data_IF_747825417927
#
_entry.id   IF_747825417927
#
_cell.length_a   1.000
_cell.length_b   1.000
_cell.length_c   1.000
_cell.angle_alpha   90.00
_cell.angle_beta   90.00
_cell.angle_gamma   90.00
#
_symmetry.space_group_name_H-M   'P 1'
#
loop_
_entity.id
_entity.type
_entity.pdbx_description
1 polymer ?
#
# COMPACT_ATOMS: atom_id res chain seq x y z
N UNK A 1 12.02 -3.99 -23.17
CA UNK A 1 12.74 -5.35 -22.60
C UNK A 1 10.76 -5.71 -21.59
N UNK A 2 10.35 -6.45 -22.06
CA UNK A 2 8.93 -6.74 -20.87
C UNK A 2 8.91 -8.00 -19.96
N UNK A 3 8.19 -6.73 -19.30
CA UNK A 3 8.14 -7.76 -17.53
C UNK A 3 6.95 -8.50 -17.61
N UNK A 4 6.52 -9.38 -17.32
CA UNK A 4 5.20 -9.93 -16.89
C UNK A 4 4.65 -10.35 -15.44
N UNK A 5 4.40 -9.82 -14.69
CA UNK A 5 3.73 -9.93 -13.22
C UNK A 5 2.97 -10.64 -12.95
N UNK A 6 2.30 -11.74 -12.41
CA UNK A 6 1.19 -12.39 -12.21
C UNK A 6 1.21 -12.07 -11.18
N UNK A 7 -0.88 -11.56 -10.76
CA UNK A 7 -0.86 -11.39 -9.11
C UNK A 7 -1.04 -12.85 -8.82
N UNK A 8 -0.19 -12.73 -7.92
CA UNK A 8 -0.56 -14.27 -7.16
C UNK A 8 -0.26 -13.70 -5.58
N UNK A 9 -1.09 -12.91 -5.17
CA UNK A 9 -1.89 -13.13 -3.50
C UNK A 9 -2.15 -14.13 -2.82
N UNK A 10 -0.67 -13.93 -2.05
CA UNK A 10 -0.52 -14.98 -0.64
C UNK A 10 0.10 -16.08 -1.21
N UNK A 11 0.98 -16.61 -1.93
CA UNK A 11 1.70 -18.19 -1.84
C UNK A 11 3.27 -17.65 -2.11
N UNK A 12 3.97 -16.94 -2.57
CA UNK A 12 5.37 -16.52 -3.31
C UNK A 12 6.08 -15.86 -1.98
N UNK A 13 6.15 -16.13 -0.87
CA UNK A 13 7.44 -16.71 0.03
C UNK A 13 7.87 -17.92 0.00
N UNK A 14 9.16 -18.01 -0.51
CA UNK A 14 9.68 -19.63 -0.21
C UNK A 14 10.11 -20.10 -1.70
N UNK A 15 9.68 -19.94 -2.80
CA UNK A 15 9.85 -21.20 -3.91
C UNK A 15 10.45 -20.70 -5.18
N UNK A 16 11.95 -20.20 -5.01
CA UNK A 16 12.29 -20.30 -6.34
C UNK A 16 13.64 -19.79 -6.58
N UNK A 17 14.38 -19.83 -5.05
CA UNK A 17 16.01 -20.19 -5.68
C UNK A 17 15.88 -21.75 -5.97
N UNK A 18 17.05 -22.02 -6.84
CA UNK A 18 17.05 -23.49 -7.60
C UNK A 18 16.40 -23.65 -9.17
N UNK A 19 16.67 -24.11 -10.26
CA UNK A 19 16.27 -25.04 -10.66
C UNK A 19 15.96 -24.63 -12.21
N UNK A 20 17.42 -24.66 -12.99
CA UNK A 20 16.79 -25.27 -14.79
C UNK A 20 15.38 -25.15 -15.54
N UNK A 21 15.86 -24.33 -17.16
CA UNK A 21 14.34 -24.11 -17.94
C UNK A 21 14.15 -25.76 -18.55
N UNK A 22 13.06 -25.88 -18.12
CA UNK A 22 12.19 -26.26 -19.44
C UNK A 22 11.50 -25.85 -20.46
N UNK A 23 11.46 -26.87 -21.75
CA UNK A 23 11.08 -26.51 -23.07
C UNK A 23 9.42 -25.84 -22.95
N UNK A 24 9.11 -25.25 -24.26
CA UNK A 24 8.09 -24.97 -24.19
C UNK A 24 7.14 -25.85 -24.15
N UNK A 25 5.83 -26.21 -24.15
CA UNK A 25 4.65 -27.00 -24.30
C UNK A 25 3.96 -25.81 -24.42
N UNK A 26 3.21 -26.30 -25.71
CA UNK A 26 1.84 -25.48 -26.06
C UNK A 26 0.43 -26.22 -25.07
N UNK A 27 -0.19 -25.58 -24.64
CA UNK A 27 -1.19 -25.90 -24.12
C UNK A 27 -1.76 -24.39 -23.80
N UNK A 28 -3.09 -23.96 -23.51
CA UNK A 28 -4.87 -24.76 -23.49
C UNK A 28 -5.38 -23.77 -23.08
N UNK A 29 -6.61 -23.11 -23.83
CA UNK A 29 -6.95 -21.97 -23.54
C UNK A 29 -8.12 -21.93 -22.33
N UNK A 30 -7.24 -21.54 -21.00
CA UNK A 30 -7.06 -20.83 -19.57
C UNK A 30 -7.39 -19.44 -19.60
N UNK A 31 -8.60 -18.98 -19.37
CA UNK A 31 -9.48 -18.02 -19.21
C UNK A 31 -8.49 -16.77 -18.79
N UNK A 32 -9.01 -15.38 -19.55
CA UNK A 32 -8.63 -14.13 -19.41
C UNK A 32 -8.33 -13.63 -18.62
N UNK A 33 -7.33 -14.04 -17.47
CA UNK A 33 -6.74 -13.27 -16.15
C UNK A 33 -6.70 -11.89 -16.82
N UNK A 34 -6.77 -10.67 -16.36
CA UNK A 34 -7.01 -9.18 -16.63
C UNK A 34 -5.58 -9.24 -16.70
N UNK A 35 -4.60 -9.40 -17.69
CA UNK A 35 -3.32 -9.19 -17.93
C UNK A 35 -3.11 -7.56 -17.99
N UNK A 36 -3.04 -6.50 -17.04
CA UNK A 36 -2.89 -5.13 -16.88
C UNK A 36 -1.73 -4.59 -17.64
N UNK A 37 -1.35 -4.31 -18.57
CA UNK A 37 -0.15 -3.69 -19.41
C UNK A 37 0.52 -2.53 -18.16
N UNK A 38 1.45 -2.99 -17.53
CA UNK A 38 2.04 -1.85 -16.99
C UNK A 38 3.16 -0.97 -17.82
N UNK A 39 2.77 0.38 -17.33
CA UNK A 39 3.87 1.68 -17.90
C UNK A 39 5.05 1.47 -17.63
N UNK A 40 5.86 2.21 -18.06
CA UNK A 40 7.20 2.75 -17.52
C UNK A 40 7.35 3.47 -15.76
N UNK A 41 6.19 4.44 -16.09
CA UNK A 41 5.49 5.12 -14.65
C UNK A 41 4.96 4.32 -13.20
N UNK A 42 5.14 3.09 -13.83
CA UNK A 42 4.38 1.95 -12.59
C UNK A 42 5.54 1.24 -11.78
N UNK A 43 5.37 1.22 -10.48
CA UNK A 43 6.12 1.06 -9.05
C UNK A 43 5.24 0.08 -8.66
N UNK A 44 5.80 -0.79 -8.63
CA UNK A 44 5.26 -2.07 -7.21
C UNK A 44 6.71 -2.06 -6.21
N UNK A 45 5.84 -1.91 -5.04
CA UNK A 45 7.16 -1.99 -3.98
C UNK A 45 6.33 -2.70 -2.83
N UNK A 46 7.01 -3.80 -2.91
CA UNK A 46 6.24 -5.20 -2.06
C UNK A 46 6.29 -4.92 -0.81
N UNK A 47 7.28 -4.67 -0.12
CA UNK A 47 7.43 -4.46 1.57
C UNK A 47 7.89 -2.70 1.88
N UNK A 48 7.39 -2.19 2.08
CA UNK A 48 8.49 -0.40 2.14
C UNK A 48 8.01 0.16 3.46
N UNK A 49 7.01 -0.33 4.30
CA UNK A 49 6.46 0.27 5.56
C UNK A 49 6.04 -0.62 6.54
N UNK A 50 6.42 -0.56 7.86
CA UNK A 50 6.30 -1.28 9.18
C UNK A 50 5.63 -0.54 10.34
N UNK A 51 4.22 -0.90 10.54
CA UNK A 51 3.37 0.45 10.88
C UNK A 51 2.94 0.21 12.26
N UNK A 52 2.91 0.32 13.73
CA UNK A 52 1.81 0.15 14.83
C UNK A 52 1.23 0.97 14.88
N UNK A 53 -0.38 0.67 15.16
CA UNK A 53 -1.09 1.68 15.27
C UNK A 53 -2.53 1.29 15.95
N UNK A 54 -3.64 2.38 15.82
CA UNK A 54 -4.97 1.74 15.92
C UNK A 54 -5.78 1.82 14.71
N UNK A 55 -6.60 0.98 13.84
CA UNK A 55 -7.09 -0.36 14.54
C UNK A 55 -5.98 -1.27 14.59
N UNK A 56 -5.65 -1.83 13.34
CA UNK A 56 -5.35 -2.91 13.01
C UNK A 56 -3.56 -3.44 13.73
N UNK A 57 -3.07 -2.64 15.01
CA UNK A 57 -1.41 -3.61 15.76
C UNK A 57 -0.57 -3.01 14.63
N UNK A 58 0.59 -4.26 14.41
CA UNK A 58 1.26 -4.20 13.62
C UNK A 58 0.90 -4.63 11.89
N UNK A 59 0.97 -3.84 11.36
CA UNK A 59 1.02 -3.68 9.86
C UNK A 59 2.52 -3.34 9.36
N UNK A 60 2.31 -4.03 7.70
CA UNK A 60 3.13 -3.56 6.65
C UNK A 60 2.40 -3.38 5.32
N UNK A 61 2.90 -2.29 5.03
CA UNK A 61 2.63 -2.14 4.13
C UNK A 61 3.29 -1.87 2.67
N UNK A 62 2.62 -2.33 1.13
CA UNK A 62 3.21 -2.71 -0.09
C UNK A 62 2.37 -1.20 -0.50
N UNK A 63 2.99 -1.35 -1.88
CA UNK A 63 2.37 -0.37 -2.54
C UNK A 63 2.28 -0.14 -4.13
N UNK A 64 1.85 -0.15 -4.67
CA UNK A 64 1.69 0.09 -6.25
C UNK A 64 1.35 1.84 -6.45
N UNK A 65 2.44 2.03 -7.36
CA UNK A 65 2.25 3.61 -7.63
C UNK A 65 2.01 3.73 -9.63
N UNK A 66 1.32 4.84 -9.42
CA UNK A 66 1.52 5.56 -10.65
C UNK A 66 2.48 6.63 -10.85
N UNK A 67 3.62 7.23 -11.43
CA UNK A 67 3.97 8.44 -11.39
C UNK A 67 3.52 9.41 -12.67
N UNK A 68 2.84 10.37 -12.45
CA UNK A 68 2.07 11.45 -13.53
C UNK A 68 3.09 12.10 -14.23
N UNK A 69 4.69 11.82 -13.97
CA UNK A 69 6.11 12.73 -15.03
C UNK A 69 6.62 11.26 -15.84
N UNK A 70 6.39 11.41 -16.95
CA UNK A 70 7.09 10.40 -17.70
C UNK A 70 8.84 10.69 -17.58
N UNK A 71 9.17 11.84 -17.28
CA UNK A 71 10.61 12.05 -17.51
C UNK A 71 11.20 12.60 -16.00
N UNK A 72 12.53 11.64 -15.75
CA UNK A 72 13.42 12.07 -14.61
C UNK A 72 13.79 13.30 -14.71
N UNK A 73 13.12 14.49 -14.78
CA UNK A 73 13.40 15.84 -14.37
C UNK A 73 14.00 16.24 -12.82
N UNK A 74 14.70 17.41 -12.48
CA UNK A 74 14.92 17.67 -11.67
C UNK A 74 13.77 18.36 -10.77
N UNK A 75 12.53 18.05 -11.07
CA UNK A 75 11.18 18.82 -10.64
C UNK A 75 10.87 18.08 -9.43
N UNK A 76 10.88 19.24 -8.13
CA UNK A 76 11.34 19.13 -6.54
C UNK A 76 9.94 18.68 -6.05
N UNK A 77 8.94 18.34 -7.14
CA UNK A 77 7.61 18.12 -6.76
C UNK A 77 7.29 16.98 -7.73
N UNK A 78 7.16 15.58 -6.64
CA UNK A 78 6.27 14.52 -7.97
C UNK A 78 5.09 14.36 -7.28
N UNK A 79 3.93 13.98 -8.57
CA UNK A 79 3.18 13.78 -8.04
C UNK A 79 2.48 12.28 -8.83
N UNK A 80 1.69 11.60 -7.68
CA UNK A 80 1.73 9.79 -8.29
C UNK A 80 -0.26 9.68 -7.27
N UNK A 81 -0.33 8.48 -8.55
CA UNK A 81 -1.73 7.93 -8.09
C UNK A 81 -1.33 6.50 -7.18
N UNK A 82 -1.83 5.81 -6.22
CA UNK A 82 -1.64 4.94 -5.52
C UNK A 82 -2.43 3.80 -5.03
N UNK A 83 -2.36 2.64 -5.06
CA UNK A 83 -2.88 1.46 -4.38
C UNK A 83 -1.72 0.98 -2.95
N UNK A 84 -2.74 0.65 -1.68
CA UNK A 84 -1.68 0.71 -0.77
C UNK A 84 -2.96 -0.61 -0.40
N UNK A 85 -2.01 -1.55 0.34
CA UNK A 85 -2.23 -2.85 0.89
C UNK A 85 -1.28 -3.23 2.41
N UNK A 86 -2.23 -2.71 3.17
CA UNK A 86 -1.30 -2.79 4.21
C UNK A 86 -2.11 -3.80 5.19
N UNK A 87 -1.80 -4.73 5.31
CA UNK A 87 -2.29 -6.06 5.90
C UNK A 87 -1.46 -5.80 7.61
N UNK A 88 -2.00 -6.30 8.74
CA UNK A 88 -1.92 -6.15 9.82
C UNK A 88 -2.49 -7.37 10.99
N UNK A 89 -1.90 -7.80 12.14
CA UNK A 89 -2.05 -8.73 12.93
C UNK A 89 -3.58 -8.28 13.34
N UNK A 90 -4.10 -7.45 13.52
CA UNK A 90 -5.97 -7.11 13.89
C UNK A 90 -6.77 -6.43 12.55
N UNK A 91 -5.85 -6.78 11.23
CA UNK A 91 -6.61 -5.96 10.07
C UNK A 91 -6.13 -5.90 9.13
N UNK A 92 -6.72 -5.20 8.25
CA UNK A 92 -6.04 -5.36 6.86
C UNK A 92 -6.79 -3.85 6.41
N UNK A 93 -5.96 -3.00 5.90
CA UNK A 93 -6.47 -1.70 5.44
C UNK A 93 -6.19 -1.95 3.23
N UNK A 94 -7.21 -1.78 2.75
CA UNK A 94 -6.66 -0.97 1.50
C UNK A 94 -7.13 0.31 0.82
N UNK A 95 -6.46 0.84 0.51
CA UNK A 95 -6.15 2.20 0.17
C UNK A 95 -6.23 2.42 -1.32
N UNK A 96 -6.74 3.15 -1.42
CA UNK A 96 -6.46 4.07 -2.83
C UNK A 96 -5.97 5.48 -2.98
N UNK A 97 -5.32 6.21 -3.76
CA UNK A 97 -4.69 7.51 -3.26
C UNK A 97 -3.83 8.55 -3.70
N UNK A 98 -3.60 9.34 -3.53
CA UNK A 98 -2.61 10.38 -4.26
C UNK A 98 -1.65 10.79 -2.74
N UNK A 99 -0.46 10.12 -3.84
CA UNK A 99 0.76 10.54 -2.87
C UNK A 99 1.64 11.98 -3.50
N UNK A 100 2.01 12.79 -3.56
CA UNK A 100 2.68 13.89 -3.44
C UNK A 100 4.66 14.02 -2.67
N UNK A 101 5.83 13.36 -3.53
CA UNK A 101 7.15 13.59 -2.62
C UNK A 101 7.77 14.96 -3.71
N UNK A 102 8.10 15.23 -2.21
CA UNK A 102 8.65 16.54 -2.34
C UNK A 102 10.63 16.15 -2.12
N UNK A 103 11.15 16.09 -3.01
CA UNK A 103 12.60 15.94 -3.01
C UNK A 103 13.74 17.58 -3.07
N UNK A 104 14.30 18.07 -1.94
CA UNK A 104 14.66 19.46 -1.79
C UNK A 104 15.96 19.58 -2.39
N UNK A 105 15.97 20.43 -3.09
CA UNK A 105 17.38 20.99 -4.09
C UNK A 105 18.33 21.21 -3.42
N UNK A 106 18.04 21.87 -1.91
CA UNK A 106 20.00 22.56 -1.17
C UNK A 106 20.15 21.02 -1.10
N UNK A 107 21.81 21.43 -0.96
CA UNK A 107 23.04 20.15 -1.39
C UNK A 107 22.94 19.80 0.26
N UNK A 108 22.77 20.47 1.41
CA UNK A 108 22.65 19.81 2.31
C UNK A 108 21.18 18.62 2.64
N UNK A 109 20.63 18.75 2.39
CA UNK A 109 19.57 17.74 2.26
C UNK A 109 19.10 16.53 1.25
N UNK A 110 20.15 16.80 0.09
CA UNK A 110 20.03 16.06 -1.20
C UNK A 110 20.35 14.66 -0.87
N UNK A 111 19.46 13.78 -1.26
CA UNK A 111 18.80 12.37 -0.37
C UNK A 111 17.71 12.38 0.40
N UNK A 112 17.04 13.65 1.14
CA UNK A 112 15.82 13.36 2.02
C UNK A 112 14.73 13.74 0.85
N UNK A 113 13.80 13.15 1.33
CA UNK A 113 12.40 12.58 0.88
C UNK A 113 10.94 13.09 1.48
N UNK A 114 10.18 14.20 1.47
CA UNK A 114 9.12 14.28 2.28
C UNK A 114 7.99 13.96 1.48
N UNK A 115 7.46 12.94 2.02
CA UNK A 115 6.09 11.60 1.29
C UNK A 115 4.89 12.50 1.72
N UNK A 116 3.89 12.85 1.04
CA UNK A 116 2.67 13.33 1.74
C UNK A 116 1.53 12.73 0.69
N UNK A 117 0.76 11.90 1.68
CA UNK A 117 -0.47 10.66 0.97
C UNK A 117 -1.65 11.46 1.42
N UNK A 118 -2.61 11.25 0.45
CA UNK A 118 -3.94 11.43 1.23
C UNK A 118 -4.68 9.63 0.58
N UNK A 119 -5.51 8.86 0.98
CA UNK A 119 -6.23 8.18 0.61
C UNK A 119 -7.57 8.15 0.78
N UNK A 120 -8.04 7.22 0.20
CA UNK A 120 -9.76 6.45 0.67
C UNK A 120 -9.36 5.59 1.08
N UNK A 121 -10.47 4.87 2.15
CA UNK A 121 -9.26 3.34 2.97
C UNK A 121 -10.73 2.46 3.35
N UNK A 122 -10.51 1.61 2.80
CA UNK A 122 -11.39 0.37 3.32
C UNK A 122 -10.62 -0.78 4.28
N UNK A 123 -11.22 -0.87 5.67
CA UNK A 123 -10.52 -1.52 6.87
C UNK A 123 -11.76 -2.91 7.00
N UNK A 124 -10.73 -3.93 6.94
CA UNK A 124 -11.83 -5.05 7.64
C UNK A 124 -10.59 -5.14 8.76
N UNK A 125 -11.32 -5.47 9.96
CA UNK A 125 -10.60 -6.04 11.34
C UNK A 125 -11.14 -7.55 11.78
N UNK A 126 -10.20 -8.02 12.33
CA UNK A 126 -10.55 -9.37 13.24
C UNK A 126 -8.95 -9.70 14.38
N UNK A 127 -9.42 -10.87 14.73
CA UNK A 127 -8.58 -10.55 16.11
C UNK A 127 -9.13 -10.11 17.09
N UNK A 128 -7.98 -9.24 17.22
CA UNK A 128 -8.04 -8.44 18.64
C UNK A 128 -7.85 -7.08 18.56
N UNK A 129 -8.62 -5.84 17.34
CA UNK A 129 -8.14 -4.55 16.91
C UNK A 129 -8.28 -3.93 18.25
N UNK A 130 -7.55 -2.40 18.31
CA UNK A 130 -7.54 -1.80 19.59
C UNK A 130 -8.51 -0.84 19.97
N UNK A 131 -9.36 -0.18 19.10
CA UNK A 131 -10.36 0.69 18.96
C UNK A 131 -11.92 0.51 18.50
N UNK A 132 -11.90 -0.80 18.42
CA UNK A 132 -12.95 -1.45 17.38
C UNK A 132 -13.58 -2.98 17.92
N UNK A 133 -14.31 -3.60 17.07
CA UNK A 133 -14.73 -5.06 17.35
C UNK A 133 -14.09 -5.88 15.87
N UNK A 134 -13.43 -7.04 16.27
CA UNK A 134 -13.42 -7.60 15.13
C UNK A 134 -14.45 -7.98 14.43
N UNK A 135 -14.37 -8.70 12.81
CA UNK A 135 -15.12 -8.47 12.12
C UNK A 135 -16.44 -7.55 11.20
N UNK A 136 -15.50 -6.75 11.83
CA UNK A 136 -15.95 -5.39 11.08
C UNK A 136 -15.99 -4.96 9.82
N UNK A 137 -16.16 -4.05 9.12
CA UNK A 137 -15.71 -3.28 7.92
C UNK A 137 -15.99 -2.01 7.78
N UNK A 138 -15.24 -1.36 7.49
CA UNK A 138 -14.95 0.47 7.59
C UNK A 138 -14.81 0.39 6.48
N UNK A 139 -15.25 1.94 5.92
CA UNK A 139 -14.57 2.88 5.16
C UNK A 139 -14.14 4.39 5.45
N UNK A 140 -13.20 4.83 5.15
CA UNK A 140 -12.88 5.75 5.72
C UNK A 140 -11.70 6.78 4.66
N UNK A 141 -10.96 7.91 5.71
CA UNK A 141 -9.95 8.57 4.90
C UNK A 141 -9.01 8.59 5.91
N UNK A 142 -7.80 8.45 5.35
CA UNK A 142 -6.43 8.92 5.69
C UNK A 142 -5.64 9.77 5.30
N UNK A 143 -4.43 10.14 6.07
CA UNK A 143 -3.40 11.22 5.84
C UNK A 143 -2.15 10.98 6.55
N UNK A 144 -1.13 10.85 5.58
CA UNK A 144 -0.02 10.30 6.12
C UNK A 144 1.32 10.66 5.56
N UNK A 145 2.11 11.41 6.38
CA UNK A 145 3.41 12.14 6.13
C UNK A 145 4.45 11.05 6.28
N UNK A 146 5.80 11.18 5.63
CA UNK A 146 6.45 9.95 5.79
C UNK A 146 7.94 10.93 5.23
N UNK A 147 8.63 11.35 6.70
CA UNK A 147 10.08 12.56 6.62
C UNK A 147 11.12 11.22 6.75
N UNK A 148 12.20 11.02 5.98
CA UNK A 148 13.14 9.82 5.76
C UNK A 148 12.63 8.81 6.22
N UNK A 149 12.88 7.81 6.86
CA UNK A 149 12.00 6.56 7.61
C UNK A 149 11.17 6.92 8.28
N UNK A 150 10.76 8.33 8.92
CA UNK A 150 9.50 8.19 10.00
C UNK A 150 8.29 8.22 9.64
N UNK A 151 7.50 7.41 9.16
CA UNK A 151 6.08 7.94 8.91
C UNK A 151 5.11 7.82 10.16
N UNK A 152 3.89 8.49 9.81
CA UNK A 152 2.77 8.88 10.98
C UNK A 152 1.41 9.16 9.93
N UNK A 153 0.86 8.39 10.60
CA UNK A 153 -0.55 8.86 9.93
C UNK A 153 -2.18 8.72 10.80
N UNK A 154 -2.80 9.12 10.41
CA UNK A 154 -4.25 9.57 10.88
C UNK A 154 -5.34 9.73 10.06
N UNK A 155 -6.49 8.59 10.72
CA UNK A 155 -7.69 8.56 9.60
C UNK A 155 -9.31 8.84 10.28
N UNK A 156 -10.08 8.58 9.46
CA UNK A 156 -11.27 8.82 10.43
C UNK A 156 -11.94 7.51 9.42
N UNK A 157 -12.50 6.74 10.63
CA UNK A 157 -13.44 5.58 10.09
C UNK A 157 -14.74 5.54 10.20
N UNK A 158 -15.21 5.15 9.36
CA UNK A 158 -17.08 4.84 9.42
C UNK A 158 -17.36 3.18 8.97
N UNK A 159 -18.10 2.81 9.85
CA UNK A 159 -19.05 1.38 9.57
C UNK A 159 -19.46 1.51 7.94
N UNK A 160 -19.50 0.67 7.22
CA UNK A 160 -19.75 0.26 5.64
C UNK A 160 -21.31 -0.44 6.19
N UNK A 161 -21.30 -1.66 7.36
CA UNK A 161 -22.34 -2.31 7.77
C UNK A 161 -22.93 -1.94 9.03
N UNK A 162 -23.83 -1.53 9.40
CA UNK A 162 -24.23 -1.31 10.63
C UNK A 162 -25.16 -2.66 10.82
N UNK A 163 -25.17 -3.90 10.82
CA UNK A 163 -25.34 -4.73 11.09
C UNK A 163 -25.24 -5.43 12.70
N UNK A 164 -24.23 -4.86 13.19
CA UNK A 164 -23.66 -5.28 14.50
C UNK A 164 -24.23 -3.85 15.48
N UNK A 165 -25.47 -3.82 16.22
CA UNK A 165 -25.74 -3.01 16.87
C UNK A 165 -24.52 -2.38 17.87
N UNK A 166 -24.34 -0.74 17.85
CA UNK A 166 -23.24 -0.46 18.76
C UNK A 166 -21.66 -0.65 18.19
N UNK A 167 -21.55 -0.49 16.28
CA UNK A 167 -20.53 -0.27 15.81
C UNK A 167 -19.54 1.12 15.59
N UNK A 168 -19.16 2.05 16.03
CA UNK A 168 -19.18 3.31 16.09
C UNK A 168 -17.90 3.79 15.02
N UNK A 169 -18.22 4.66 14.74
CA UNK A 169 -16.99 5.50 13.94
C UNK A 169 -15.41 5.74 14.89
N UNK A 170 -14.54 6.29 14.65
CA UNK A 170 -13.53 6.28 15.15
C UNK A 170 -11.95 6.92 14.33
N UNK A 171 -11.15 7.42 14.66
CA UNK A 171 -10.19 7.80 14.47
C UNK A 171 -8.79 6.77 14.88
N UNK A 172 -8.41 6.51 13.54
CA UNK A 172 -7.06 5.91 13.46
C UNK A 172 -5.72 6.79 13.36
N UNK A 173 -4.76 6.03 14.08
CA UNK A 173 -3.24 6.70 14.36
C UNK A 173 -2.34 5.73 14.37
N UNK A 174 -1.55 5.92 13.01
CA UNK A 174 -0.21 5.30 12.99
C UNK A 174 1.18 5.77 12.96
N UNK A 175 1.97 4.68 13.97
CA UNK A 175 3.45 5.34 13.79
C UNK A 175 4.36 4.10 13.04
N UNK A 176 4.97 4.76 12.06
CA UNK A 176 6.05 3.51 11.21
C UNK A 176 7.32 3.80 11.10
N UNK A 177 8.07 2.91 10.45
CA UNK A 177 9.54 2.61 9.70
C UNK A 177 9.53 2.21 9.00
N UNK A 178 10.27 2.83 7.36
CA UNK A 178 10.01 2.79 6.02
C UNK A 178 9.21 3.87 5.76
N UNK A 179 9.45 3.70 4.00
CA UNK A 179 9.13 4.75 3.24
C UNK A 179 8.23 4.03 2.27
#
# INVERSE_FOLDING_TARGET
>A
MKRTLIFLFLLICVSNYFGEEPKKKKQSGMGKFFLIELSEQDKIMPIILFEWGQPDRWSFTSRYIHDFHKERTSIPWRNNAGIFLSPGISGSRLGVGYMGIYSPTCESLQGTGFISELRAVMLRTWGNPLITNPDNTFAGAEFKISLFVFSISAGYYSPLVNNKENVKSFWGFHLGLGV
#
